data_IF_165293397468
#
_entry.id   IF_165293397468
#
_cell.length_a   1.000
_cell.length_b   1.000
_cell.length_c   1.000
_cell.angle_alpha   90.00
_cell.angle_beta   90.00
_cell.angle_gamma   90.00
#
_symmetry.space_group_name_H-M   'P 1'
#
loop_
_entity.id
_entity.type
_entity.pdbx_description
1 polymer ?
#
# COMPACT_ATOMS: atom_id res chain seq x y z
N UNK A 1 -1.34 -27.50 -66.70
CA UNK A 1 -1.61 -25.71 -66.91
C UNK A 1 -2.11 -24.90 -65.78
N UNK A 2 -1.57 -23.56 -65.92
CA UNK A 2 -1.10 -21.99 -65.89
C UNK A 2 -1.22 -22.10 -63.86
N UNK A 3 -0.51 -21.56 -63.22
CA UNK A 3 -0.15 -20.51 -62.67
C UNK A 3 -1.15 -19.50 -61.56
N UNK A 4 -0.41 -19.52 -60.60
CA UNK A 4 -0.18 -17.92 -60.03
C UNK A 4 -0.91 -17.10 -59.61
N UNK A 5 -0.92 -16.29 -58.60
CA UNK A 5 -0.16 -15.67 -57.83
C UNK A 5 -0.38 -15.09 -56.55
N UNK A 6 0.55 -15.15 -54.87
CA UNK A 6 1.37 -14.15 -54.87
C UNK A 6 0.53 -13.32 -52.85
N UNK A 7 0.77 -13.63 -52.60
CA UNK A 7 1.23 -12.60 -50.83
C UNK A 7 0.78 -11.80 -50.85
N UNK A 8 0.89 -11.53 -49.25
CA UNK A 8 0.97 -10.90 -48.78
C UNK A 8 1.53 -11.01 -47.12
N UNK A 9 2.24 -10.81 -46.26
CA UNK A 9 3.21 -11.39 -45.28
C UNK A 9 3.06 -10.13 -44.96
N UNK A 10 2.18 -10.16 -43.35
CA UNK A 10 2.13 -9.04 -42.42
C UNK A 10 3.15 -9.92 -40.82
N UNK A 11 3.88 -9.39 -40.73
CA UNK A 11 4.83 -9.79 -39.64
C UNK A 11 4.24 -9.38 -38.59
N UNK A 12 3.37 -9.73 -37.97
CA UNK A 12 3.17 -9.61 -36.77
C UNK A 12 4.21 -10.43 -35.47
N UNK A 13 4.74 -9.50 -34.79
CA UNK A 13 6.34 -10.15 -34.17
C UNK A 13 5.09 -10.46 -32.78
N UNK A 14 4.73 -11.27 -31.95
CA UNK A 14 4.37 -11.73 -30.61
C UNK A 14 5.71 -12.43 -30.25
N UNK A 15 6.17 -12.09 -29.09
CA UNK A 15 7.33 -12.16 -28.42
C UNK A 15 6.71 -12.52 -26.47
N UNK A 16 6.92 -13.79 -26.17
CA UNK A 16 6.72 -14.07 -24.86
C UNK A 16 8.70 -14.26 -24.70
N UNK A 17 8.98 -14.18 -23.17
CA UNK A 17 10.35 -14.24 -23.17
C UNK A 17 10.49 -14.74 -21.54
N UNK A 18 11.95 -15.68 -22.33
CA UNK A 18 12.20 -16.29 -20.75
C UNK A 18 13.69 -15.73 -20.59
N UNK A 19 13.91 -15.76 -19.48
CA UNK A 19 15.53 -15.24 -19.32
C UNK A 19 16.79 -15.96 -18.91
N UNK A 20 17.78 -16.29 -19.61
CA UNK A 20 19.17 -16.11 -18.68
C UNK A 20 20.39 -15.60 -18.94
N UNK A 21 20.84 -14.55 -17.94
CA UNK A 21 22.19 -13.84 -18.12
C UNK A 21 23.28 -14.64 -18.13
N UNK A 22 24.38 -14.56 -18.70
CA UNK A 22 25.61 -14.30 -18.48
C UNK A 22 26.78 -13.48 -18.64
N UNK A 23 27.53 -12.65 -18.13
CA UNK A 23 28.24 -11.63 -17.91
C UNK A 23 29.61 -12.02 -17.83
N UNK A 24 30.81 -11.39 -18.87
CA UNK A 24 32.18 -11.50 -18.69
C UNK A 24 32.49 -9.97 -19.53
N UNK A 25 33.43 -9.57 -18.82
CA UNK A 25 34.08 -7.77 -19.01
C UNK A 25 35.66 -8.47 -18.75
N UNK A 26 36.59 -8.04 -20.02
CA UNK A 26 38.15 -7.56 -19.47
C UNK A 26 38.18 -6.21 -20.27
N UNK A 27 39.55 -5.71 -19.70
CA UNK A 27 39.70 -4.02 -20.06
C UNK A 27 40.84 -3.66 -21.21
N UNK A 28 40.94 -2.49 -21.90
CA UNK A 28 41.58 -1.68 -21.80
C UNK A 28 41.51 -0.45 -22.35
N UNK A 29 42.29 0.70 -22.25
CA UNK A 29 41.38 2.36 -21.95
C UNK A 29 42.13 3.16 -22.67
N UNK A 30 42.45 3.58 -24.13
CA UNK A 30 41.92 4.41 -25.03
C UNK A 30 41.26 4.32 -26.08
N UNK A 31 40.98 3.05 -26.47
CA UNK A 31 39.20 3.03 -26.98
C UNK A 31 38.41 3.38 -26.35
N UNK A 32 38.46 3.26 -25.07
CA UNK A 32 37.56 3.46 -24.11
C UNK A 32 36.86 4.73 -23.79
N UNK A 33 37.74 5.83 -24.08
CA UNK A 33 37.40 6.71 -23.44
C UNK A 33 36.03 7.51 -24.89
N UNK A 34 36.49 6.96 -26.51
CA UNK A 34 35.76 7.30 -27.29
C UNK A 34 34.45 6.63 -27.26
N UNK A 35 34.33 4.99 -26.84
CA UNK A 35 33.38 4.01 -26.78
C UNK A 35 32.68 4.54 -26.02
N UNK A 36 32.70 5.03 -24.31
CA UNK A 36 32.32 5.88 -23.44
C UNK A 36 31.97 7.04 -23.73
N UNK A 37 32.09 7.64 -24.81
CA UNK A 37 31.44 8.99 -24.80
C UNK A 37 30.33 8.84 -26.03
N UNK A 38 31.08 8.00 -26.83
CA UNK A 38 29.16 7.26 -28.05
C UNK A 38 28.53 6.60 -27.01
N UNK A 39 28.93 5.97 -25.80
CA UNK A 39 27.75 5.35 -25.20
C UNK A 39 27.18 5.84 -24.26
N UNK A 40 27.63 6.78 -23.78
CA UNK A 40 27.25 8.34 -22.72
C UNK A 40 26.11 8.63 -23.49
N UNK A 41 26.80 8.87 -25.15
CA UNK A 41 25.70 9.98 -25.56
C UNK A 41 24.38 9.13 -26.34
N UNK A 42 24.84 7.85 -26.39
CA UNK A 42 23.79 6.61 -26.77
C UNK A 42 22.66 6.47 -25.94
N UNK A 43 23.18 6.15 -24.69
CA UNK A 43 22.38 6.08 -23.21
C UNK A 43 21.38 7.03 -23.28
N UNK A 44 22.08 8.85 -23.42
CA UNK A 44 21.59 10.20 -23.32
C UNK A 44 19.98 9.95 -24.54
N UNK A 45 20.59 9.21 -25.37
CA UNK A 45 19.33 8.94 -26.94
C UNK A 45 18.36 8.31 -26.54
N UNK A 46 18.36 6.89 -25.48
CA UNK A 46 17.71 6.46 -25.26
C UNK A 46 16.28 6.22 -23.64
N UNK A 47 17.74 7.42 -22.93
CA UNK A 47 17.18 8.29 -22.05
C UNK A 47 16.39 9.31 -22.50
N UNK A 48 16.37 10.59 -23.65
CA UNK A 48 15.12 11.22 -24.26
C UNK A 48 13.87 10.48 -24.91
N UNK A 49 14.18 9.23 -24.97
CA UNK A 49 12.93 8.22 -25.78
C UNK A 49 12.11 7.74 -24.63
N UNK A 50 13.17 7.32 -23.49
CA UNK A 50 12.33 7.19 -22.15
C UNK A 50 11.46 8.03 -21.57
N UNK A 51 12.29 9.62 -21.22
CA UNK A 51 11.45 10.70 -20.95
C UNK A 51 10.20 11.04 -21.27
N UNK A 52 10.19 11.10 -23.14
CA UNK A 52 9.36 11.21 -23.97
C UNK A 52 8.48 10.29 -24.14
N UNK A 53 8.44 9.20 -23.65
CA UNK A 53 7.43 8.46 -23.64
C UNK A 53 6.72 8.40 -22.03
N UNK A 54 7.11 8.57 -21.15
CA UNK A 54 7.10 8.89 -19.85
C UNK A 54 5.89 9.56 -19.48
N UNK A 55 6.26 11.05 -20.10
CA UNK A 55 5.42 12.11 -20.36
C UNK A 55 4.28 11.93 -21.31
N UNK A 56 4.24 10.94 -22.34
CA UNK A 56 2.98 10.50 -22.74
C UNK A 56 2.17 9.85 -22.43
N UNK A 57 2.80 9.03 -21.53
CA UNK A 57 1.76 7.89 -20.23
C UNK A 57 1.42 8.87 -19.62
N UNK A 58 1.94 9.71 -18.88
CA UNK A 58 1.68 10.60 -17.62
C UNK A 58 0.22 11.88 -18.18
N UNK A 59 0.34 11.87 -19.60
CA UNK A 59 -1.01 12.42 -20.61
C UNK A 59 -1.98 11.78 -20.54
N UNK A 60 -1.95 10.32 -20.34
CA UNK A 60 -2.68 9.74 -20.63
C UNK A 60 -3.05 9.52 -22.29
N UNK A 61 -2.11 9.39 -23.21
CA UNK A 61 -2.02 9.94 -24.82
C UNK A 61 -2.42 8.56 -24.97
N UNK A 62 -3.68 7.76 -25.66
CA UNK A 62 -3.51 6.45 -26.31
C UNK A 62 -3.09 5.94 -27.80
N UNK A 63 -2.56 7.15 -27.78
CA UNK A 63 -1.88 7.33 -29.73
C UNK A 63 -0.56 8.18 -29.19
N UNK A 64 0.84 7.72 -29.08
CA UNK A 64 2.06 8.31 -29.04
C UNK A 64 2.91 8.16 -30.12
N UNK A 65 3.71 9.30 -30.68
CA UNK A 65 4.45 9.36 -31.80
C UNK A 65 5.34 10.05 -31.47
N UNK A 66 6.98 9.16 -31.00
CA UNK A 66 8.29 9.75 -30.83
C UNK A 66 9.53 9.11 -31.64
N UNK A 67 9.63 10.51 -32.19
CA UNK A 67 11.25 10.31 -33.28
C UNK A 67 12.83 9.88 -32.41
N UNK A 68 13.25 9.15 -32.77
CA UNK A 68 14.33 8.82 -32.44
C UNK A 68 15.37 8.66 -33.59
N UNK A 69 16.40 8.90 -32.98
CA UNK A 69 17.70 9.05 -33.83
C UNK A 69 18.82 8.31 -34.04
N UNK A 70 19.69 7.12 -34.22
CA UNK A 70 20.41 6.18 -33.33
C UNK A 70 20.57 4.89 -34.14
N UNK A 71 21.47 3.97 -33.95
CA UNK A 71 21.16 2.50 -34.42
C UNK A 71 19.63 1.86 -33.82
N UNK A 72 19.19 1.25 -35.07
CA UNK A 72 17.67 0.57 -34.80
C UNK A 72 17.98 -0.99 -34.39
N UNK A 73 18.89 -1.60 -34.19
CA UNK A 73 18.97 -2.63 -33.67
C UNK A 73 18.98 -2.43 -32.28
N UNK A 74 19.77 -1.89 -31.93
CA UNK A 74 19.68 -1.10 -30.20
C UNK A 74 18.30 -1.22 -29.75
N UNK A 75 17.77 0.15 -30.87
CA UNK A 75 16.64 0.27 -30.19
C UNK A 75 15.67 -0.35 -30.33
N UNK A 76 15.59 -1.27 -31.02
CA UNK A 76 15.04 -2.42 -31.36
C UNK A 76 14.87 -3.58 -30.33
N UNK A 77 16.02 -3.78 -29.94
CA UNK A 77 16.58 -4.36 -28.66
C UNK A 77 16.41 -4.22 -27.22
N UNK A 78 16.51 -3.15 -26.79
CA UNK A 78 15.61 -1.96 -25.81
C UNK A 78 14.69 -1.64 -25.25
N UNK A 79 13.57 -1.44 -26.60
CA UNK A 79 12.52 -0.82 -26.47
C UNK A 79 11.69 -1.62 -25.05
N UNK A 80 11.53 -2.97 -25.41
CA UNK A 80 10.78 -3.22 -24.08
C UNK A 80 11.96 -3.03 -22.62
N UNK A 81 12.65 -2.26 -22.25
CA UNK A 81 13.12 -1.53 -21.43
C UNK A 81 13.11 -0.67 -21.21
N UNK A 82 13.34 0.23 -22.18
CA UNK A 82 12.69 1.82 -22.49
C UNK A 82 11.81 2.17 -22.20
N UNK A 83 10.35 1.52 -22.45
CA UNK A 83 8.74 0.99 -21.64
C UNK A 83 8.88 0.50 -20.65
N UNK A 84 9.33 0.04 -20.39
CA UNK A 84 8.97 -0.34 -18.30
C UNK A 84 9.87 0.64 -17.74
N UNK A 85 11.08 1.28 -17.92
CA UNK A 85 11.61 2.19 -17.63
C UNK A 85 10.58 3.48 -17.48
N UNK A 86 10.08 3.73 -18.69
CA UNK A 86 8.89 5.21 -18.44
C UNK A 86 7.93 4.78 -17.65
N UNK A 87 7.62 3.55 -17.57
CA UNK A 87 6.32 3.26 -16.72
C UNK A 87 6.70 3.39 -15.48
N UNK A 88 8.22 3.30 -15.19
CA UNK A 88 8.56 3.75 -13.61
C UNK A 88 8.52 5.43 -13.27
N UNK A 89 8.56 6.33 -13.54
CA UNK A 89 8.50 7.59 -13.59
C UNK A 89 6.77 7.84 -12.87
N UNK A 90 5.40 7.46 -13.00
CA UNK A 90 5.02 7.27 -12.65
C UNK A 90 4.08 6.18 -11.83
N UNK A 91 3.77 5.71 -11.28
CA UNK A 91 3.38 4.00 -10.51
C UNK A 91 1.72 4.25 -11.07
N UNK A 92 0.95 5.37 -10.62
CA UNK A 92 0.00 5.55 -11.30
C UNK A 92 -0.76 5.07 -12.77
N UNK A 93 -0.12 5.84 -13.58
CA UNK A 93 0.31 5.64 -15.34
C UNK A 93 0.61 3.77 -14.94
N UNK A 94 1.45 3.76 -14.53
CA UNK A 94 1.65 2.15 -14.48
C UNK A 94 0.49 0.80 -14.31
N UNK A 95 -0.45 1.47 -13.12
CA UNK A 95 -1.51 0.40 -12.88
C UNK A 95 -2.61 1.05 -13.76
N UNK A 96 -3.23 1.86 -13.85
CA UNK A 96 -4.25 2.16 -15.23
C UNK A 96 -3.72 1.75 -16.69
N UNK A 97 -2.46 1.60 -16.73
CA UNK A 97 -2.24 0.96 -18.33
C UNK A 97 -2.57 0.04 -18.12
N UNK A 98 -3.80 -0.91 -19.21
CA UNK A 98 -4.85 -1.99 -19.75
C UNK A 98 -3.35 -2.89 -20.70
N UNK A 99 -3.27 -1.95 -21.75
CA UNK A 99 -2.36 -2.95 -22.47
C UNK A 99 -1.79 -1.55 -23.40
N UNK A 100 -0.82 -1.92 -24.66
CA UNK A 100 0.26 -0.98 -25.26
C UNK A 100 0.38 -2.07 -26.56
N UNK A 101 0.91 -1.73 -27.72
CA UNK A 101 1.29 -2.25 -28.47
C UNK A 101 2.34 -1.20 -29.02
N UNK A 102 3.16 -1.29 -29.37
CA UNK A 102 4.22 -0.60 -30.51
C UNK A 102 4.66 -0.66 -31.20
N UNK A 103 5.15 -0.21 -32.69
CA UNK A 103 6.10 -0.11 -33.82
C UNK A 103 6.78 0.83 -33.85
N UNK A 104 8.16 0.03 -34.71
CA UNK A 104 9.26 0.71 -34.77
C UNK A 104 9.14 1.08 -36.18
N UNK A 105 9.22 2.33 -36.81
CA UNK A 105 9.52 2.46 -38.24
C UNK A 105 11.14 2.92 -38.59
N UNK A 106 11.96 2.58 -39.46
CA UNK A 106 13.40 3.02 -39.69
C UNK A 106 13.33 3.60 -41.20
N UNK A 107 14.48 4.53 -41.46
CA UNK A 107 14.53 4.72 -42.38
C UNK A 107 16.05 5.63 -42.21
N UNK A 108 17.05 5.18 -42.19
CA UNK A 108 18.34 5.65 -42.09
C UNK A 108 18.30 4.93 -40.71
N UNK A 109 19.10 6.07 -40.07
CA UNK A 109 19.52 5.93 -38.76
C UNK A 109 18.16 7.01 -37.74
N UNK A 110 17.26 7.03 -38.59
CA UNK A 110 15.91 7.39 -37.76
C UNK A 110 15.13 6.86 -37.98
N UNK A 111 13.93 6.55 -36.82
CA UNK A 111 13.26 5.59 -36.53
C UNK A 111 12.21 6.41 -36.01
N UNK A 112 10.50 5.72 -36.19
CA UNK A 112 9.72 6.58 -35.52
C UNK A 112 9.08 5.26 -34.82
N UNK A 113 8.92 5.42 -33.25
CA UNK A 113 8.14 4.84 -32.80
C UNK A 113 7.05 5.48 -32.20
N UNK A 114 6.01 4.53 -32.49
CA UNK A 114 4.30 4.28 -32.24
C UNK A 114 4.04 3.32 -31.00
N UNK A 115 3.34 4.38 -30.14
CA UNK A 115 2.89 3.79 -29.50
C UNK A 115 1.02 3.59 -29.12
N UNK A 116 -0.04 2.58 -29.51
CA UNK A 116 -1.02 2.66 -29.31
C UNK A 116 -1.01 1.96 -28.01
N UNK A 117 -1.89 2.88 -26.77
CA UNK A 117 -2.10 2.24 -25.72
C UNK A 117 -3.18 3.00 -25.61
N UNK A 118 -3.94 1.70 -24.29
CA UNK A 118 -5.14 1.42 -23.96
C UNK A 118 -5.40 1.52 -22.37
N UNK A 119 -5.96 2.63 -21.63
CA UNK A 119 -6.05 2.80 -20.24
C UNK A 119 -7.44 2.56 -19.63
N UNK A 120 -7.58 1.62 -18.33
CA UNK A 120 -8.32 1.59 -17.63
C UNK A 120 -9.09 2.79 -17.40
N UNK A 121 -8.62 4.10 -17.06
CA UNK A 121 -8.71 4.57 -17.02
C UNK A 121 -8.31 6.14 -17.71
N UNK A 122 -9.79 7.06 -18.11
CA UNK A 122 -9.13 7.66 -19.41
C UNK A 122 -8.64 9.07 -18.85
N UNK A 123 -8.01 9.99 -19.54
CA UNK A 123 -7.83 11.33 -19.16
C UNK A 123 -8.79 11.61 -18.07
N UNK A 124 -10.07 12.25 -19.43
CA UNK A 124 -10.96 13.40 -18.67
C UNK A 124 -11.38 12.12 -16.94
N UNK A 125 -11.47 11.11 -16.95
CA UNK A 125 -11.92 10.48 -15.29
C UNK A 125 -10.20 10.50 -14.89
N UNK A 126 -9.42 10.69 -15.30
CA UNK A 126 -8.35 11.35 -13.77
C UNK A 126 -8.52 12.27 -13.47
N UNK A 127 -9.15 13.07 -14.65
CA UNK A 127 -8.75 14.67 -14.03
C UNK A 127 -9.88 14.87 -13.40
N UNK A 128 -11.10 13.80 -13.12
CA UNK A 128 -12.53 13.55 -12.20
C UNK A 128 -12.27 13.21 -11.03
N UNK A 129 -11.08 12.36 -10.79
CA UNK A 129 -10.13 11.51 -9.55
C UNK A 129 -9.22 12.82 -8.88
N UNK A 130 -9.06 13.59 -9.63
CA UNK A 130 -8.07 14.44 -9.19
C UNK A 130 -8.54 15.70 -8.48
N UNK A 131 -10.07 16.15 -9.03
CA UNK A 131 -10.86 16.92 -8.01
C UNK A 131 -11.19 16.48 -7.28
N UNK A 132 -12.02 15.11 -7.59
CA UNK A 132 -12.40 14.37 -6.30
C UNK A 132 -11.54 14.19 -5.01
N UNK A 133 -10.21 13.92 -5.39
CA UNK A 133 -9.00 13.89 -3.76
C UNK A 133 -9.22 15.34 -3.65
N UNK A 134 -8.88 16.73 -4.73
CA UNK A 134 -9.09 17.85 -3.93
C UNK A 134 -9.92 18.18 -3.31
N UNK A 135 -11.51 17.76 -3.26
CA UNK A 135 -12.54 18.39 -2.52
C UNK A 135 -12.24 17.27 -1.10
N UNK A 136 -12.09 15.95 -1.06
CA UNK A 136 -11.80 15.05 0.02
C UNK A 136 -11.03 15.40 0.85
N UNK A 137 -9.44 15.87 0.29
CA UNK A 137 -8.92 16.56 1.24
C UNK A 137 -8.93 17.59 1.77
N UNK A 138 -9.59 18.60 0.89
CA UNK A 138 -10.22 19.82 1.77
C UNK A 138 -11.20 19.46 3.27
N UNK A 139 -11.73 18.66 3.05
CA UNK A 139 -12.49 18.15 4.05
C UNK A 139 -12.25 17.26 5.09
N UNK A 140 -10.66 16.48 4.91
CA UNK A 140 -9.91 15.64 6.25
C UNK A 140 -8.69 16.28 6.48
N UNK A 141 -8.32 17.45 5.36
CA UNK A 141 -6.58 17.86 6.26
C UNK A 141 -6.67 19.35 6.86
N UNK A 142 -6.47 19.01 7.66
CA UNK A 142 -6.83 20.60 8.51
C UNK A 142 -5.21 21.26 8.55
N UNK A 143 -5.53 22.83 8.30
CA UNK A 143 -4.07 23.56 8.36
C UNK A 143 -3.61 23.24 9.94
N UNK A 144 -2.22 22.56 9.65
CA UNK A 144 -1.31 22.56 11.01
C UNK A 144 -1.37 20.52 11.52
N UNK A 145 -1.89 20.23 10.78
CA UNK A 145 -1.44 18.71 10.52
C UNK A 145 -0.87 18.51 10.21
N UNK A 146 0.21 17.25 10.85
CA UNK A 146 1.94 16.71 10.40
C UNK A 146 1.29 15.63 9.17
N UNK A 147 2.41 14.75 9.25
CA UNK A 147 2.11 14.12 7.65
C UNK A 147 1.61 12.55 8.63
N UNK A 148 1.70 12.56 10.03
CA UNK A 148 0.86 11.14 10.53
C UNK A 148 -0.42 11.29 10.29
N UNK A 149 -0.69 12.78 11.30
CA UNK A 149 -2.34 12.89 11.28
C UNK A 149 -2.42 12.61 9.82
N UNK A 150 -2.34 13.47 8.32
CA UNK A 150 -2.37 13.35 7.37
C UNK A 150 -3.18 12.04 7.05
N UNK A 151 -1.76 11.02 7.07
CA UNK A 151 -1.93 9.58 6.09
C UNK A 151 -3.19 9.18 7.60
N UNK A 152 -3.48 9.31 8.30
CA UNK A 152 -4.25 8.81 8.99
C UNK A 152 -5.70 9.19 8.76
N UNK A 153 -6.12 10.75 8.81
CA UNK A 153 -7.08 11.45 8.06
C UNK A 153 -7.68 10.88 6.65
N UNK A 154 -6.46 10.00 5.97
CA UNK A 154 -6.57 10.07 4.91
C UNK A 154 -7.08 8.36 4.75
N UNK A 155 -6.91 7.79 5.18
CA UNK A 155 -7.21 6.19 5.51
C UNK A 155 -8.59 6.17 6.18
N UNK A 156 -8.77 6.88 7.32
CA UNK A 156 -10.07 7.07 7.64
C UNK A 156 -11.04 7.24 6.73
N UNK A 157 -10.99 8.02 5.54
CA UNK A 157 -11.71 8.78 4.47
C UNK A 157 -11.91 7.68 3.46
N UNK A 158 -11.15 6.93 3.49
CA UNK A 158 -10.74 5.65 2.21
C UNK A 158 -11.77 4.94 2.34
N UNK A 159 -11.08 3.83 3.85
CA UNK A 159 -12.42 3.39 4.51
C UNK A 159 -13.42 3.19 4.84
N UNK A 160 -13.78 4.91 5.18
CA UNK A 160 -15.34 4.90 5.45
C UNK A 160 -15.85 4.69 3.75
N UNK A 161 -15.24 5.20 3.07
CA UNK A 161 -15.85 6.03 1.61
C UNK A 161 -16.19 5.14 0.65
N UNK A 162 -15.14 3.90 0.50
CA UNK A 162 -14.95 3.03 -0.31
C UNK A 162 -15.48 1.69 0.03
N UNK A 163 -15.80 0.88 -0.36
CA UNK A 163 -16.52 -0.59 -0.24
C UNK A 163 -15.46 -1.87 -1.01
N UNK A 164 -15.19 -2.84 -0.72
CA UNK A 164 -14.03 -3.63 -1.65
C UNK A 164 -15.32 -4.35 -2.75
N UNK A 165 -15.00 -4.49 -3.63
CA UNK A 165 -15.88 -5.20 -5.07
C UNK A 165 -15.94 -5.96 -4.98
N UNK A 166 -16.80 -7.24 -4.49
CA UNK A 166 -16.74 -8.39 -4.76
C UNK A 166 -17.20 -8.93 -6.22
N UNK A 167 -17.45 -8.25 -7.26
CA UNK A 167 -17.60 -8.46 -8.64
C UNK A 167 -16.45 -8.98 -9.00
N UNK A 168 -15.12 -7.91 -8.80
CA UNK A 168 -13.64 -7.89 -9.02
C UNK A 168 -13.88 -7.35 -10.29
N UNK A 169 -14.75 -6.09 -10.88
CA UNK A 169 -14.69 -5.36 -12.09
C UNK A 169 -14.65 -4.14 -11.93
N UNK A 170 -13.96 -3.70 -10.40
CA UNK A 170 -14.00 -1.82 -10.39
C UNK A 170 -12.70 -1.86 -9.95
N UNK A 171 -11.80 -1.78 -11.08
CA UNK A 171 -10.22 -1.55 -10.63
C UNK A 171 -9.39 0.20 -10.81
N UNK A 172 -10.21 1.28 -11.07
CA UNK A 172 -9.43 2.17 -10.82
C UNK A 172 -9.97 3.04 -9.91
N UNK A 173 -9.39 4.31 -9.88
CA UNK A 173 -10.15 5.56 -8.58
C UNK A 173 -10.75 5.91 -8.73
N UNK A 174 -11.10 6.23 -10.54
CA UNK A 174 -12.54 6.86 -10.86
C UNK A 174 -13.64 5.99 -10.38
N UNK A 175 -13.55 4.81 -10.34
CA UNK A 175 -14.60 3.62 -10.06
C UNK A 175 -14.37 3.87 -8.40
N UNK A 176 -13.25 4.23 -7.65
CA UNK A 176 -13.80 4.27 -6.27
C UNK A 176 -14.52 5.60 -5.83
N UNK A 177 -14.29 6.81 -6.37
CA UNK A 177 -14.35 7.64 -6.03
C UNK A 177 -15.48 8.56 -6.18
N UNK A 178 -16.59 7.57 -7.59
CA UNK A 178 -17.81 7.72 -8.06
C UNK A 178 -18.79 7.22 -7.65
N UNK A 179 -18.64 5.68 -7.47
CA UNK A 179 -19.28 4.22 -7.15
C UNK A 179 -19.24 3.99 -5.60
N UNK A 180 -18.30 4.63 -5.36
CA UNK A 180 -17.73 3.96 -3.47
C UNK A 180 -17.31 2.65 -4.16
N UNK A 181 -17.09 1.85 -4.75
CA UNK A 181 -16.45 0.31 -4.66
C UNK A 181 -15.62 0.56 -5.34
N UNK A 182 -14.20 -0.50 -5.30
CA UNK A 182 -13.54 -0.80 -6.04
C UNK A 182 -12.70 -2.31 -5.21
N UNK A 183 -11.88 -2.70 -6.31
CA UNK A 183 -10.99 -3.80 -5.87
C UNK A 183 -9.45 -3.20 -5.14
N UNK A 184 -8.62 -4.17 -4.91
CA UNK A 184 -7.38 -3.85 -4.24
C UNK A 184 -6.39 -2.72 -5.30
N UNK A 185 -6.57 -2.77 -6.11
CA UNK A 185 -5.76 -1.93 -7.16
C UNK A 185 -6.32 -0.27 -7.28
N UNK A 186 -7.62 -0.22 -6.99
CA UNK A 186 -8.58 1.12 -6.64
C UNK A 186 -8.47 1.55 -5.61
N UNK A 187 -8.10 0.92 -4.55
CA UNK A 187 -8.00 1.58 -3.28
C UNK A 187 -6.68 2.13 -3.37
N UNK A 188 -5.68 0.95 -3.67
CA UNK A 188 -3.98 1.79 -3.76
C UNK A 188 -3.79 2.72 -5.03
N UNK A 189 -4.54 2.99 -5.92
CA UNK A 189 -4.25 4.20 -6.73
C UNK A 189 -4.96 5.37 -6.16
N UNK A 190 -6.16 5.16 -5.12
CA UNK A 190 -6.95 6.46 -5.10
C UNK A 190 -5.94 6.71 -3.53
N UNK A 191 -5.57 5.68 -2.40
CA UNK A 191 -4.69 5.99 -1.58
C UNK A 191 -3.12 6.83 -2.20
N UNK A 192 -3.03 6.14 -3.29
CA UNK A 192 -2.06 7.41 -3.94
C UNK A 192 -1.65 8.24 -4.41
N UNK A 193 -3.06 8.79 -4.91
CA UNK A 193 -4.00 10.50 -5.25
C UNK A 193 -3.31 11.04 -4.19
N UNK A 194 -4.27 10.33 -3.01
CA UNK A 194 -4.49 11.36 -2.09
C UNK A 194 -3.34 11.55 -1.23
N UNK A 195 -2.93 10.57 -0.59
CA UNK A 195 -1.09 10.99 -0.30
C UNK A 195 -0.33 11.59 -0.76
N UNK A 196 0.28 11.52 -2.13
CA UNK A 196 0.98 12.21 -3.12
C UNK A 196 0.23 13.59 -2.81
N UNK A 197 -1.26 13.50 -3.15
CA UNK A 197 -1.89 15.25 -3.15
C UNK A 197 -1.64 16.16 -1.87
N UNK A 198 -1.58 15.55 -0.58
CA UNK A 198 -0.98 15.74 0.71
C UNK A 198 -0.03 15.93 0.90
N UNK A 199 1.10 15.72 0.31
CA UNK A 199 2.68 16.05 -0.26
C UNK A 199 3.22 14.80 0.57
N UNK A 200 2.97 13.51 0.85
CA UNK A 200 3.71 12.59 1.36
C UNK A 200 3.87 11.22 0.48
N UNK A 201 5.20 11.00 0.49
CA UNK A 201 5.82 10.41 -0.03
C UNK A 201 4.93 9.17 -0.18
N UNK A 202 4.93 8.45 -1.32
CA UNK A 202 3.80 7.27 -1.75
C UNK A 202 4.68 6.30 -2.93
N UNK A 203 4.33 5.05 -2.78
CA UNK A 203 4.88 3.95 -3.91
C UNK A 203 3.24 3.35 -4.04
N UNK A 204 3.11 2.70 -5.39
CA UNK A 204 2.17 1.17 -4.79
C UNK A 204 3.14 0.00 -4.83
N UNK A 205 2.83 -1.01 -3.96
CA UNK A 205 3.44 -2.03 -3.89
C UNK A 205 2.52 -3.17 -4.24
N UNK A 206 2.81 -4.09 -4.95
CA UNK A 206 2.31 -5.40 -5.19
C UNK A 206 2.93 -6.51 -5.06
N UNK A 207 1.88 -7.78 -5.10
CA UNK A 207 2.66 -9.14 -4.69
C UNK A 207 1.22 -10.01 -4.31
N UNK A 208 1.41 -10.92 -3.53
CA UNK A 208 0.49 -12.01 -3.35
C UNK A 208 0.31 -12.22 -1.88
N UNK A 209 -1.55 -12.57 -1.79
CA UNK A 209 -1.92 -12.79 -0.30
C UNK A 209 -2.63 -14.16 -1.02
N UNK A 210 -2.79 -14.85 0.34
CA UNK A 210 -3.61 -16.03 0.33
C UNK A 210 -5.17 -16.19 -0.93
N UNK A 211 -5.55 -14.88 -1.26
CA UNK A 211 -6.41 -15.38 -2.28
C UNK A 211 -6.10 -14.62 -3.86
N UNK A 212 -4.86 -14.38 -3.74
CA UNK A 212 -4.19 -14.03 -5.17
C UNK A 212 -3.55 -12.65 -5.54
N UNK A 213 -3.34 -12.32 -6.17
CA UNK A 213 -2.25 -10.78 -6.25
C UNK A 213 -2.87 -9.92 -5.72
N UNK A 214 -2.15 -8.91 -5.33
CA UNK A 214 -3.05 -8.21 -4.36
C UNK A 214 -1.78 -6.79 -4.46
N UNK A 215 -2.07 -5.49 -4.45
CA UNK A 215 -1.85 -4.19 -4.36
C UNK A 215 -2.28 -3.50 -2.95
N UNK A 216 -1.28 -3.05 -2.43
CA UNK A 216 -1.16 -1.86 -1.53
C UNK A 216 -0.27 -0.48 -1.38
N UNK A 217 -0.18 0.18 -0.47
CA UNK A 217 0.52 1.33 -0.78
C UNK A 217 1.71 1.43 0.48
N UNK A 218 2.92 1.86 0.30
CA UNK A 218 3.71 2.09 0.82
C UNK A 218 4.23 3.83 1.18
N UNK A 219 4.12 4.34 2.59
CA UNK A 219 4.22 5.42 3.00
C UNK A 219 5.46 5.95 3.42
N UNK A 220 6.34 7.13 3.29
CA UNK A 220 7.25 7.45 3.46
C UNK A 220 6.29 8.60 4.88
N UNK A 221 7.29 8.54 6.04
CA UNK A 221 7.12 9.58 7.25
C UNK A 221 8.36 9.62 7.96
N UNK A 222 8.87 10.84 7.94
CA UNK A 222 10.24 10.70 8.71
C UNK A 222 11.52 10.18 8.22
N UNK A 223 11.39 10.25 7.17
CA UNK A 223 12.45 9.32 6.06
C UNK A 223 12.43 7.76 6.15
N UNK A 224 11.21 7.22 7.11
CA UNK A 224 11.13 5.36 7.08
C UNK A 224 9.94 5.57 6.92
N UNK A 225 9.92 4.25 5.33
CA UNK A 225 8.85 3.44 4.83
C UNK A 225 8.37 2.47 5.92
N UNK A 226 6.91 2.23 5.23
CA UNK A 226 5.88 1.73 5.98
C UNK A 226 5.01 1.45 5.13
N UNK A 227 4.32 0.22 5.23
CA UNK A 227 3.48 -0.36 4.30
C UNK A 227 2.07 0.08 4.98
N UNK A 228 0.94 0.60 3.93
CA UNK A 228 -0.44 0.82 4.15
C UNK A 228 -1.27 0.30 3.60
N UNK A 229 -1.74 -1.55 3.69
CA UNK A 229 -3.18 -1.17 3.26
C UNK A 229 -4.26 -1.30 3.39
N UNK A 230 -5.07 -0.45 2.53
CA UNK A 230 -6.12 0.42 2.68
C UNK A 230 -7.46 -0.60 2.24
N UNK A 231 -6.87 -1.84 1.73
CA UNK A 231 -8.06 -2.61 1.42
C UNK A 231 -8.50 -3.76 2.15
N UNK A 232 -7.55 -4.23 3.08
CA UNK A 232 -7.57 -4.88 4.60
C UNK A 232 -7.78 -4.23 5.70
N UNK A 233 -8.00 -3.06 5.69
CA UNK A 233 -8.31 -2.06 6.51
C UNK A 233 -9.69 -1.65 6.55
N UNK A 234 -10.56 -1.98 5.34
CA UNK A 234 -11.84 -1.90 4.94
C UNK A 234 -12.39 -2.75 5.64
N UNK A 235 -13.45 -1.94 6.70
CA UNK A 235 -13.74 -3.10 8.02
C UNK A 235 -15.51 -3.33 7.37
N UNK A 236 -15.27 -4.83 6.39
CA UNK A 236 -16.25 -5.09 5.71
C UNK A 236 -16.45 -6.92 6.44
N UNK A 237 -17.88 -6.84 6.67
CA UNK A 237 -18.11 -8.16 7.96
C UNK A 237 -18.81 -8.44 7.10
N UNK A 238 -19.54 -10.08 7.74
CA UNK A 238 -20.16 -10.86 7.08
C UNK A 238 -21.95 -10.31 7.45
N UNK A 239 -22.89 -10.37 6.94
CA UNK A 239 -24.17 -10.31 7.68
C UNK A 239 -24.60 -11.68 7.87
N UNK A 240 -25.46 -11.70 8.37
CA UNK A 240 -26.44 -13.25 8.78
C UNK A 240 -26.93 -13.83 7.63
N UNK A 241 -26.90 -13.52 6.32
CA UNK A 241 -26.85 -14.03 4.69
C UNK A 241 -25.76 -14.31 3.81
N UNK A 242 -24.75 -13.88 4.97
CA UNK A 242 -23.19 -14.26 4.61
C UNK A 242 -23.26 -12.89 3.75
N UNK A 243 -23.60 -12.43 3.10
CA UNK A 243 -23.13 -11.56 2.17
C UNK A 243 -22.40 -10.09 3.06
N UNK A 244 -21.41 -9.84 2.32
CA UNK A 244 -20.32 -8.50 3.29
C UNK A 244 -21.09 -7.05 3.12
N UNK A 245 -21.06 -6.98 4.16
CA UNK A 245 -21.75 -5.51 4.71
C UNK A 245 -20.63 -4.45 5.07
N UNK A 246 -20.46 -3.35 5.11
CA UNK A 246 -19.92 -2.48 5.91
C UNK A 246 -20.31 -2.79 7.20
N UNK A 247 -19.28 -3.23 8.21
CA UNK A 247 -19.47 -2.68 9.54
C UNK A 247 -19.57 -1.45 10.26
N UNK A 248 -20.72 -1.39 10.48
CA UNK A 248 -20.92 -0.29 11.16
C UNK A 248 -20.12 0.45 12.39
N UNK A 249 -19.27 -0.42 12.69
CA UNK A 249 -17.97 -0.23 13.68
C UNK A 249 -17.20 0.32 13.04
N UNK A 250 -16.25 0.59 14.12
CA UNK A 250 -14.94 1.05 14.51
C UNK A 250 -14.38 0.71 12.93
N UNK A 251 -13.26 2.23 12.63
CA UNK A 251 -12.22 1.74 11.67
C UNK A 251 -10.96 1.04 12.04
N UNK A 252 -10.81 0.26 11.32
CA UNK A 252 -9.88 -1.02 11.90
C UNK A 252 -8.42 -0.19 11.16
N UNK A 253 -6.92 -0.33 12.02
CA UNK A 253 -6.05 -0.16 11.52
C UNK A 253 -4.93 -1.71 11.89
N UNK A 254 -5.38 -2.51 11.10
CA UNK A 254 -4.57 -4.17 11.55
C UNK A 254 -3.37 -3.99 10.23
N UNK A 255 -3.66 -3.08 9.48
CA UNK A 255 -2.42 -3.04 8.20
C UNK A 255 -1.86 -1.22 7.88
N UNK A 256 -2.09 -0.76 9.22
CA UNK A 256 -1.88 0.25 9.06
C UNK A 256 -0.43 0.56 9.71
N UNK A 257 0.51 1.15 8.35
CA UNK A 257 1.95 1.72 8.96
C UNK A 257 2.81 0.41 9.18
N UNK A 258 2.72 -0.78 8.73
CA UNK A 258 3.26 -2.18 8.99
C UNK A 258 4.83 -1.80 8.28
N UNK A 259 5.74 -2.78 8.96
CA UNK A 259 6.56 -3.09 8.62
C UNK A 259 6.84 -4.25 8.04
N UNK A 260 8.36 -4.74 6.87
CA UNK A 260 8.31 -5.66 5.82
C UNK A 260 7.86 -6.86 7.16
N UNK A 261 8.51 -6.98 7.82
CA UNK A 261 8.12 -8.56 8.72
C UNK A 261 7.11 -8.66 9.00
N UNK A 262 5.99 -7.16 9.90
CA UNK A 262 4.66 -7.48 9.98
C UNK A 262 3.74 -7.98 8.95
N UNK A 263 4.10 -7.33 7.77
CA UNK A 263 3.28 -7.60 6.61
C UNK A 263 3.34 -9.05 5.99
N UNK A 264 4.55 -9.24 6.14
CA UNK A 264 5.15 -11.12 5.88
C UNK A 264 4.37 -11.72 6.13
N UNK A 265 3.43 -11.72 7.55
CA UNK A 265 2.92 -12.91 8.22
C UNK A 265 2.19 -13.20 6.83
N UNK A 266 1.20 -12.40 6.08
CA UNK A 266 -0.02 -12.90 5.02
C UNK A 266 0.29 -12.44 3.72
N UNK A 267 1.45 -11.62 3.36
CA UNK A 267 2.02 -10.73 1.96
C UNK A 267 2.97 -11.56 1.38
N UNK A 268 3.17 -11.54 0.28
CA UNK A 268 3.92 -11.95 -0.38
C UNK A 268 4.43 -11.09 -1.47
N UNK A 269 6.01 -10.79 -1.65
CA UNK A 269 6.44 -9.97 -2.78
C UNK A 269 7.68 -10.28 -2.86
N UNK A 270 8.29 -10.29 -4.69
CA UNK A 270 9.23 -10.31 -5.33
C UNK A 270 10.16 -9.27 -5.70
N UNK A 271 9.43 -8.35 -5.88
CA UNK A 271 9.76 -7.20 -6.32
C UNK A 271 10.65 -6.07 -5.25
N UNK A 272 11.92 -5.48 -5.43
CA UNK A 272 12.41 -4.75 -4.82
C UNK A 272 11.94 -3.44 -4.09
N UNK A 273 11.24 -3.42 -2.77
CA UNK A 273 10.94 -1.90 -2.42
C UNK A 273 11.85 -1.10 -1.42
N UNK A 274 11.83 0.19 -0.95
CA UNK A 274 12.50 0.58 -0.06
C UNK A 274 12.11 -0.18 1.61
N UNK A 275 12.92 -0.51 1.72
CA UNK A 275 12.76 -1.90 3.38
C UNK A 275 12.13 -1.01 4.39
N UNK A 276 10.69 -1.66 4.68
CA UNK A 276 10.17 -1.03 6.24
C UNK A 276 10.43 -1.86 6.98
N UNK A 277 11.34 -1.23 8.16
CA UNK A 277 12.45 -1.76 9.30
C UNK A 277 11.59 -1.39 10.77
N UNK A 278 11.45 -0.35 10.80
CA UNK A 278 10.84 0.34 12.63
C UNK A 278 9.61 0.21 12.66
N UNK A 279 9.18 -0.58 13.72
CA UNK A 279 8.15 -0.69 13.79
C UNK A 279 7.17 0.95 14.27
N UNK A 280 6.14 1.03 13.83
CA UNK A 280 5.14 2.30 13.88
C UNK A 280 4.66 2.74 15.17
N UNK A 281 4.69 1.96 16.01
CA UNK A 281 4.47 1.89 17.47
C UNK A 281 5.25 2.79 18.44
N UNK A 282 6.71 1.83 18.08
CA UNK A 282 7.62 2.55 18.60
C UNK A 282 8.20 3.55 17.98
N UNK A 283 7.99 4.09 16.83
CA UNK A 283 8.41 5.02 15.92
C UNK A 283 7.80 6.20 16.72
N UNK A 284 5.87 6.40 17.01
CA UNK A 284 5.19 7.37 17.82
C UNK A 284 5.60 7.62 19.17
N UNK A 285 6.11 6.24 19.88
CA UNK A 285 6.33 6.31 21.42
C UNK A 285 7.22 7.22 21.24
N UNK A 286 8.17 7.21 20.20
CA UNK A 286 9.88 7.98 21.05
C UNK A 286 10.09 9.53 20.14
N UNK A 287 8.86 9.20 19.36
CA UNK A 287 8.36 11.15 18.56
C UNK A 287 7.42 11.83 19.84
N UNK A 288 6.79 11.31 20.68
CA UNK A 288 5.85 11.41 21.96
C UNK A 288 6.95 11.88 23.26
N UNK A 289 7.78 10.61 23.17
CA UNK A 289 8.71 11.41 24.45
C UNK A 289 9.85 12.45 24.01
N UNK A 290 10.33 12.60 22.60
CA UNK A 290 11.53 13.52 22.30
C UNK A 290 10.74 14.96 21.94
N UNK A 291 9.10 14.68 21.77
CA UNK A 291 8.87 15.87 21.44
C UNK A 291 8.48 17.08 22.29
N UNK A 292 8.45 18.32 21.59
CA UNK A 292 7.73 19.58 22.45
C UNK A 292 6.72 18.71 23.12
N UNK A 293 6.38 20.02 24.33
CA UNK A 293 5.09 19.91 24.73
C UNK A 293 3.56 19.46 23.76
N UNK A 294 3.42 20.06 22.79
CA UNK A 294 2.72 20.39 21.72
C UNK A 294 2.50 18.95 21.22
N UNK A 295 4.38 18.62 20.57
CA UNK A 295 4.01 17.24 19.75
C UNK A 295 3.61 15.91 21.08
N UNK A 296 3.89 15.98 22.07
CA UNK A 296 4.12 14.87 23.21
C UNK A 296 2.26 14.92 23.27
N UNK A 297 1.56 15.99 23.42
CA UNK A 297 -0.02 15.86 23.23
C UNK A 297 0.04 15.40 21.69
N UNK A 298 -0.01 15.67 21.45
CA UNK A 298 -0.13 15.35 19.77
C UNK A 298 -0.26 13.78 19.37
N UNK A 299 1.32 13.29 19.77
CA UNK A 299 1.35 11.91 19.44
C UNK A 299 0.73 10.71 20.62
N UNK A 300 0.48 11.62 21.56
CA UNK A 300 -0.45 10.84 22.84
C UNK A 300 -1.98 10.41 22.02
N UNK A 301 -2.34 11.68 21.50
CA UNK A 301 -3.71 11.66 20.93
C UNK A 301 -3.19 10.06 19.78
N UNK A 302 -2.81 10.86 19.07
CA UNK A 302 -2.68 9.74 17.78
C UNK A 302 -2.22 8.22 18.25
N UNK A 303 -1.53 8.20 18.99
CA UNK A 303 -1.61 6.82 19.45
C UNK A 303 -2.76 6.05 20.23
N UNK A 304 -3.58 6.97 21.24
CA UNK A 304 -5.14 6.46 21.31
C UNK A 304 -5.92 6.75 19.94
N UNK A 305 -5.84 7.22 18.93
CA UNK A 305 -7.03 7.14 18.01
C UNK A 305 -6.29 5.93 17.57
N UNK A 306 -5.44 5.39 17.44
CA UNK A 306 -4.52 4.11 16.61
C UNK A 306 -4.89 3.31 17.34
N UNK A 307 -5.02 3.13 18.62
CA UNK A 307 -5.17 1.89 19.62
C UNK A 307 -3.81 1.52 19.90
N UNK A 308 -2.67 2.22 19.88
CA UNK A 308 -1.69 1.79 19.94
C UNK A 308 -1.08 1.78 21.27
N UNK A 309 -1.63 2.78 22.04
CA UNK A 309 -1.52 2.72 23.20
C UNK A 309 -2.06 1.38 24.36
N UNK A 310 -2.20 0.47 23.30
CA UNK A 310 -2.57 -0.98 24.19
C UNK A 310 -1.41 -2.10 23.95
N UNK A 311 -0.38 -1.39 23.20
CA UNK A 311 0.97 -2.03 23.29
C UNK A 311 2.06 -1.58 24.79
N UNK A 312 1.37 -0.62 25.51
CA UNK A 312 2.12 -0.25 26.21
C UNK A 312 2.34 -0.82 27.45
N UNK A 313 3.15 -1.17 27.91
CA UNK A 313 3.40 -2.42 29.33
C UNK A 313 2.35 -1.88 30.57
N UNK A 314 2.34 -0.52 30.59
CA UNK A 314 1.12 -0.19 31.52
C UNK A 314 -0.20 -0.81 31.32
N UNK A 315 -0.68 -1.16 29.66
CA UNK A 315 -1.93 -1.47 29.41
C UNK A 315 -2.16 -2.65 29.09
N UNK A 316 -0.69 -3.92 29.08
CA UNK A 316 -0.60 -4.82 28.70
C UNK A 316 -0.68 -6.09 29.90
N UNK A 317 -1.09 -7.20 29.74
CA UNK A 317 -1.01 -8.01 30.62
C UNK A 317 -0.43 -9.92 30.02
N UNK A 318 0.68 -9.85 30.16
CA UNK A 318 1.84 -10.97 29.44
C UNK A 318 1.62 -12.44 29.93
N UNK A 319 1.07 -12.32 30.93
CA UNK A 319 0.27 -13.83 31.55
C UNK A 319 -0.51 -13.87 32.46
N UNK A 320 -0.55 -15.05 33.05
CA UNK A 320 -1.58 -15.42 34.17
C UNK A 320 -1.18 -15.21 35.18
N UNK A 321 0.12 -15.24 35.28
CA UNK A 321 0.49 -14.38 36.99
C UNK A 321 0.18 -13.51 36.85
N UNK A 322 0.43 -12.24 36.25
CA UNK A 322 0.75 -10.99 36.01
C UNK A 322 -1.05 -10.66 36.18
N UNK A 323 -2.14 -11.45 35.43
CA UNK A 323 -3.61 -11.33 35.44
C UNK A 323 -4.09 -11.30 36.02
N UNK A 324 -3.50 -12.72 37.63
CA UNK A 324 -4.05 -12.78 38.93
C UNK A 324 -3.68 -11.69 40.15
N UNK A 325 -2.67 -10.95 39.75
CA UNK A 325 -1.90 -9.85 40.79
C UNK A 325 -3.06 -8.60 39.99
N UNK A 326 -3.52 -8.43 38.92
CA UNK A 326 -3.85 -7.23 38.23
C UNK A 326 -5.48 -7.45 39.08
N UNK A 327 -6.32 -8.74 38.90
CA UNK A 327 -7.49 -9.05 39.43
C UNK A 327 -7.71 -9.29 41.16
N UNK A 328 -6.33 -9.12 41.66
CA UNK A 328 -6.17 -9.43 43.28
C UNK A 328 -6.58 -7.68 43.65
N UNK A 329 -5.37 -6.80 43.18
CA UNK A 329 -5.17 -5.56 42.99
C UNK A 329 -6.54 -4.93 42.84
N UNK A 330 -7.46 -5.03 41.65
CA UNK A 330 -8.65 -4.52 41.21
C UNK A 330 -9.66 -4.71 42.48
N UNK A 331 -9.64 -6.14 42.45
CA UNK A 331 -10.91 -6.95 43.91
C UNK A 331 -10.54 -5.96 45.27
N UNK A 332 -8.98 -5.59 45.60
CA UNK A 332 -8.72 -4.49 46.94
C UNK A 332 -9.02 -3.98 46.99
N UNK A 333 -8.84 -2.51 45.68
CA UNK A 333 -9.34 -1.54 45.75
C UNK A 333 -10.59 -1.09 45.22
N UNK A 334 -11.50 -1.97 45.03
CA UNK A 334 -13.02 -2.31 44.67
C UNK A 334 -13.15 -1.22 43.30
N UNK A 335 -12.33 -1.49 42.87
CA UNK A 335 -12.17 -0.69 41.16
C UNK A 335 -13.40 -1.12 40.31
N UNK A 336 -14.11 -0.29 40.02
CA UNK A 336 -15.61 -0.62 39.55
C UNK A 336 -15.14 -1.91 37.54
N UNK A 337 -14.27 -1.18 36.84
CA UNK A 337 -13.62 -2.07 36.19
C UNK A 337 -12.12 -1.94 35.22
N UNK A 338 -11.73 -2.74 34.25
CA UNK A 338 -10.53 -3.28 34.14
C UNK A 338 -10.54 -2.90 32.63
N UNK A 339 -9.72 -2.35 32.07
CA UNK A 339 -9.10 -2.29 30.55
C UNK A 339 -7.98 -2.90 30.46
N UNK A 340 -7.68 -3.79 29.37
CA UNK A 340 -5.96 -3.74 29.15
C UNK A 340 -6.10 -4.87 27.97
N UNK A 341 -4.76 -5.18 27.28
CA UNK A 341 -4.76 -5.83 26.34
C UNK A 341 -3.85 -6.90 26.71
N UNK A 342 -4.53 -8.06 26.34
CA UNK A 342 -4.00 -9.62 27.19
C UNK A 342 -3.42 -10.59 25.89
N UNK A 343 -2.02 -10.93 25.75
CA UNK A 343 -1.09 -11.25 24.92
C UNK A 343 -1.18 -12.22 24.57
N UNK A 344 -1.68 -13.45 24.66
CA UNK A 344 -2.31 -14.69 24.80
C UNK A 344 -3.75 -15.22 24.69
N UNK A 345 -4.36 -15.20 23.62
CA UNK A 345 -6.17 -15.29 23.32
C UNK A 345 -6.45 -16.59 23.43
N UNK A 346 -5.38 -17.45 22.85
CA UNK A 346 -5.77 -19.07 23.28
C UNK A 346 -6.10 -19.49 24.81
N UNK A 347 -5.27 -18.67 25.90
CA UNK A 347 -5.36 -19.14 27.35
C UNK A 347 -5.72 -18.31 28.24
N UNK A 348 -6.40 -17.23 27.97
CA UNK A 348 -6.95 -16.37 28.18
C UNK A 348 -8.08 -16.18 28.94
N UNK A 349 -10.01 -17.11 28.57
CA UNK A 349 -10.75 -17.65 28.89
C UNK A 349 -9.66 -18.71 30.12
N UNK A 350 -9.10 -19.38 30.29
CA UNK A 350 -9.24 -20.30 31.10
C UNK A 350 -8.11 -19.31 32.75
N UNK A 351 -7.30 -18.76 32.29
CA UNK A 351 -6.25 -17.39 32.95
C UNK A 351 -7.42 -16.91 33.56
N UNK A 352 -7.86 -16.62 33.27
CA UNK A 352 -9.23 -15.42 33.79
C UNK A 352 -9.89 -16.04 34.68
N UNK A 353 -10.67 -17.07 34.78
CA UNK A 353 -11.05 -18.35 35.17
C UNK A 353 -10.24 -18.83 36.73
N UNK A 354 -8.91 -18.55 36.54
CA UNK A 354 -7.91 -19.23 37.67
C UNK A 354 -8.14 -17.77 38.49
N UNK A 355 -7.67 -16.60 37.72
CA UNK A 355 -7.32 -15.39 38.86
C UNK A 355 -8.32 -14.89 39.61
N UNK A 356 -9.67 -15.45 39.25
CA UNK A 356 -10.77 -14.94 40.04
C UNK A 356 -11.48 -16.16 41.13
N UNK A 357 -10.90 -17.85 40.79
CA UNK A 357 -10.98 -18.53 41.96
C UNK A 357 -10.18 -18.24 42.93
N UNK A 358 -9.06 -18.01 42.58
CA UNK A 358 -8.24 -17.53 44.08
C UNK A 358 -8.21 -16.21 44.30
N UNK A 359 -9.17 -15.33 43.98
CA UNK A 359 -9.31 -14.40 44.60
C UNK A 359 -10.27 -14.21 45.78
N UNK A 360 -9.64 -13.60 46.86
CA UNK A 360 -10.01 -13.66 48.75
C UNK A 360 -11.63 -12.73 48.10
N UNK A 361 -12.08 -12.77 47.40
CA UNK A 361 -12.90 -11.14 47.58
C UNK A 361 -14.09 -11.76 47.15
N UNK A 362 -15.23 -11.70 47.11
CA UNK A 362 -16.21 -12.40 46.48
C UNK A 362 -16.96 -11.11 45.74
N UNK A 363 -16.96 -10.79 44.61
CA UNK A 363 -17.38 -10.32 43.48
C UNK A 363 -17.79 -11.04 42.01
N UNK A 364 -19.10 -10.63 41.63
CA UNK A 364 -19.38 -11.02 40.34
C UNK A 364 -18.57 -10.16 39.28
N UNK A 365 -18.36 -10.89 37.89
CA UNK A 365 -17.97 -9.81 37.21
C UNK A 365 -18.79 -10.37 35.66
N UNK A 366 -18.44 -9.29 34.60
CA UNK A 366 -18.89 -9.66 33.44
C UNK A 366 -17.47 -9.21 32.41
N UNK A 367 -17.21 -10.28 31.79
CA UNK A 367 -16.06 -9.81 30.46
C UNK A 367 -16.32 -10.04 29.32
N UNK A 368 -16.04 -9.36 28.48
CA UNK A 368 -15.91 -8.93 27.32
C UNK A 368 -14.30 -8.80 26.49
N UNK A 369 -14.03 -9.44 25.77
CA UNK A 369 -12.94 -9.77 24.64
C UNK A 369 -12.93 -9.77 23.35
N UNK A 370 -12.06 -8.85 22.43
CA UNK A 370 -12.20 -8.67 21.04
C UNK A 370 -10.91 -9.09 20.95
N UNK A 371 -10.14 -9.47 19.64
CA UNK A 371 -8.94 -10.03 18.91
C UNK A 371 -8.23 -8.39 18.62
N UNK A 372 -7.22 -8.11 19.36
CA UNK A 372 -6.06 -6.87 18.89
C UNK A 372 -5.42 -6.82 17.79
N UNK A 373 -5.79 -6.16 16.57
CA UNK A 373 -4.72 -5.61 15.55
C UNK A 373 -5.14 -7.27 14.76
N UNK A 374 -5.86 -8.01 14.75
CA UNK A 374 -5.57 -8.93 13.89
C UNK A 374 -5.01 -10.39 14.71
N UNK A 375 -4.44 -10.61 15.69
CA UNK A 375 -3.04 -10.98 16.38
C UNK A 375 -3.29 -11.87 17.22
N UNK A 376 -2.26 -12.18 17.89
CA UNK A 376 -3.42 -13.12 19.24
C UNK A 376 -2.74 -12.49 20.16
N UNK A 377 -3.51 -11.40 20.19
CA UNK A 377 -3.68 -10.71 21.89
C UNK A 377 -5.22 -10.53 21.83
N UNK A 378 -5.80 -10.32 22.63
CA UNK A 378 -6.88 -9.18 22.98
C UNK A 378 -7.17 -8.09 23.73
N UNK A 379 -7.97 -7.67 23.05
CA UNK A 379 -8.74 -6.10 23.85
C UNK A 379 -9.50 -6.92 25.48
N UNK A 380 -8.96 -6.71 26.40
CA UNK A 380 -10.00 -7.54 27.51
C UNK A 380 -10.81 -6.06 28.42
N UNK A 381 -12.29 -6.70 28.40
CA UNK A 381 -12.76 -5.51 29.28
C UNK A 381 -13.66 -6.22 30.18
N UNK A 382 -13.14 -5.78 31.92
CA UNK A 382 -13.85 -6.80 32.91
C UNK A 382 -14.84 -5.46 33.57
N UNK A 383 -15.96 -5.93 34.01
CA UNK A 383 -16.68 -5.38 34.79
C UNK A 383 -16.86 -6.19 35.98
N UNK A 384 -16.69 -5.17 37.53
CA UNK A 384 -16.87 -6.26 39.12
C UNK A 384 -18.07 -5.48 39.54
N UNK A 385 -18.69 -6.30 40.10
CA UNK A 385 -19.69 -6.37 40.73
C UNK A 385 -19.75 -7.13 41.91
N UNK A 386 -19.42 -6.27 43.09
CA UNK A 386 -19.16 -5.87 44.38
C UNK A 386 -20.94 -6.18 45.26
N UNK A 387 -21.05 -6.91 45.83
CA UNK A 387 -22.38 -6.96 46.49
C UNK A 387 -22.57 -5.59 47.74
N UNK A 388 -23.60 -5.04 47.82
CA UNK A 388 -23.38 -3.69 48.83
C UNK A 388 -23.62 -4.06 50.02
#
# INVERSE_FOLDING_TARGET
MQRVASKLLLAAVIVAAAFVLDLKLDLFPAAAESEEAAAVKQTNRLEQLELAIAKEFQLRSEKISVSYTGDKQELADRMPDVIKAALTHDDYSAYILDSYIYTIRSWGNKSNVTIDAKYRESKEQTALVDRKVAEALAEVVEPGMNPHEKVKAIHDWIVTHVEYDQSLTRYTAYEAVTTGEAVCQGYSLLGYKMLKAAGIPVLIAEGTVNTGEHAWNMVQLDGVWYHLDLTWDDPVMKDASGKTIKDGGAIRYNYYLKTDGELRADHGWTKTYPAAVANYADAIGELERQGSEKERERYAKLKLALGLHWLDAANTVTGPEQLQGVIASALDSRTASLEFRYEDREGFPEALKAAFRDAKVAAGYRASYEPYAGGSSLLVRIQLEYAK
#
